data_IF_520818998162
#
_entry.id   IF_520818998162
#
_cell.length_a   1.000
_cell.length_b   1.000
_cell.length_c   1.000
_cell.angle_alpha   90.00
_cell.angle_beta   90.00
_cell.angle_gamma   90.00
#
_symmetry.space_group_name_H-M   'P 1'
#
loop_
_entity.id
_entity.type
_entity.pdbx_description
1 polymer ?
#
# COMPACT_ATOMS: atom_id res chain seq x y z
N UNK A 1 35.98 12.61 3.62
CA UNK A 1 34.35 13.29 4.01
C UNK A 1 33.63 11.75 4.70
N UNK A 2 32.66 11.99 5.68
CA UNK A 2 32.26 11.01 6.42
C UNK A 2 30.85 11.00 5.41
N UNK A 3 30.58 9.70 5.37
CA UNK A 3 29.17 9.27 4.60
C UNK A 3 27.94 10.15 5.38
N UNK A 4 26.95 10.09 5.05
CA UNK A 4 25.83 10.73 5.59
C UNK A 4 25.56 9.52 6.26
N UNK A 5 24.98 9.94 7.76
CA UNK A 5 24.64 8.54 8.46
C UNK A 5 23.85 8.13 8.23
N UNK A 6 22.39 8.56 7.17
CA UNK A 6 21.64 8.02 6.72
C UNK A 6 21.68 6.61 5.79
N UNK A 7 22.61 6.80 5.10
CA UNK A 7 22.73 5.91 4.03
C UNK A 7 24.12 4.90 4.72
N UNK A 8 24.78 5.22 5.59
CA UNK A 8 25.52 4.13 6.46
C UNK A 8 24.20 3.30 7.45
N UNK A 9 24.00 4.00 7.93
CA UNK A 9 22.26 2.78 8.86
C UNK A 9 21.71 2.22 7.94
N UNK A 10 20.99 2.66 6.82
CA UNK A 10 20.28 1.71 5.93
C UNK A 10 21.28 0.81 5.49
N UNK A 11 22.50 0.91 5.09
CA UNK A 11 23.27 -0.40 4.77
C UNK A 11 23.98 -1.30 5.87
N UNK A 12 23.85 -0.87 7.01
CA UNK A 12 24.36 -1.69 8.41
C UNK A 12 22.80 -2.85 8.79
N UNK A 13 21.78 -1.71 8.68
CA UNK A 13 20.51 -2.32 8.68
C UNK A 13 20.38 -3.29 7.81
N UNK A 14 20.39 -3.22 6.48
CA UNK A 14 20.23 -4.40 5.76
C UNK A 14 21.59 -5.66 6.01
N UNK A 15 22.32 -5.35 6.44
CA UNK A 15 23.46 -6.58 6.73
C UNK A 15 22.79 -7.16 8.04
N UNK A 16 22.33 -6.69 8.48
CA UNK A 16 21.61 -7.79 9.78
C UNK A 16 20.65 -8.06 9.51
N UNK A 17 19.88 -7.69 8.19
CA UNK A 17 18.41 -8.69 8.32
C UNK A 17 18.98 -10.02 7.71
N UNK A 18 17.72 -10.91 7.88
CA UNK A 18 17.87 -12.63 7.63
C UNK A 18 17.80 -12.24 6.08
N UNK A 19 17.92 -13.45 5.22
CA UNK A 19 17.28 -13.39 3.97
C UNK A 19 16.19 -13.10 3.46
N UNK A 20 15.62 -13.87 4.47
CA UNK A 20 13.70 -13.31 4.16
C UNK A 20 13.42 -12.24 4.12
N UNK A 21 13.69 -11.46 5.37
CA UNK A 21 13.72 -9.96 5.75
C UNK A 21 14.86 -8.76 4.52
N UNK A 22 15.67 -9.45 4.31
CA UNK A 22 16.32 -8.43 2.84
C UNK A 22 15.50 -8.75 1.41
N UNK A 23 15.02 -10.12 1.13
CA UNK A 23 13.95 -10.11 -0.24
C UNK A 23 12.91 -9.24 0.15
N UNK A 24 12.15 -8.60 1.31
CA UNK A 24 10.96 -8.17 1.62
C UNK A 24 11.84 -6.68 1.89
N UNK A 25 12.55 -6.52 2.26
CA UNK A 25 13.43 -5.00 2.46
C UNK A 25 13.49 -4.35 1.19
N UNK A 26 13.58 -5.45 0.08
CA UNK A 26 13.58 -5.09 -1.35
C UNK A 26 12.73 -4.80 -2.10
N UNK A 27 11.73 -5.18 -1.64
CA UNK A 27 10.29 -5.22 -2.20
C UNK A 27 9.54 -4.03 -1.72
N UNK A 28 10.18 -3.68 -0.52
CA UNK A 28 9.21 -2.66 0.20
C UNK A 28 10.46 -1.40 -0.14
N UNK A 29 9.53 -0.02 0.28
CA UNK A 29 9.87 1.39 -0.16
C UNK A 29 10.05 1.91 1.62
N UNK A 30 11.48 1.76 1.87
CA UNK A 30 12.07 2.57 3.00
C UNK A 30 12.14 3.92 2.89
N UNK A 31 11.21 4.55 3.70
CA UNK A 31 11.27 6.00 3.86
C UNK A 31 11.32 6.72 5.58
N UNK A 32 12.49 7.56 5.67
CA UNK A 32 12.82 8.33 6.42
C UNK A 32 11.73 9.55 6.88
N UNK A 33 11.33 8.92 8.32
CA UNK A 33 10.57 10.15 9.39
C UNK A 33 11.46 10.88 10.28
N UNK A 34 11.13 11.95 10.69
CA UNK A 34 11.44 12.52 11.66
C UNK A 34 9.98 12.17 13.05
N UNK A 35 10.83 11.69 14.35
CA UNK A 35 10.09 11.30 14.98
C UNK A 35 10.47 12.43 16.11
N UNK A 36 9.49 12.41 17.37
CA UNK A 36 8.89 13.80 18.04
C UNK A 36 10.45 14.09 18.85
N UNK A 37 11.82 13.49 18.71
CA UNK A 37 12.66 13.94 19.36
C UNK A 37 13.79 14.27 18.15
N UNK A 38 13.24 14.66 17.00
CA UNK A 38 14.43 14.79 15.91
C UNK A 38 14.71 13.73 15.17
N UNK A 39 14.74 12.35 16.27
CA UNK A 39 15.55 11.11 16.07
C UNK A 39 14.57 11.03 14.19
N UNK A 40 15.50 10.34 13.56
CA UNK A 40 15.23 9.80 12.13
C UNK A 40 15.05 8.21 12.17
N UNK A 41 13.77 8.05 11.70
CA UNK A 41 13.13 6.56 12.23
C UNK A 41 12.95 6.20 10.68
N UNK A 42 13.14 4.74 9.85
CA UNK A 42 13.45 4.22 9.08
C UNK A 42 11.60 3.63 9.01
N UNK A 43 10.84 3.86 7.99
CA UNK A 43 9.39 3.43 7.95
C UNK A 43 9.44 2.54 6.34
N UNK A 44 8.98 1.20 6.65
CA UNK A 44 8.67 0.61 5.42
C UNK A 44 7.46 0.42 5.00
N UNK A 45 7.38 1.14 3.69
CA UNK A 45 6.50 1.17 3.05
C UNK A 45 5.77 0.64 1.98
N UNK A 46 4.36 -0.45 1.41
CA UNK A 46 4.59 -1.17 0.40
C UNK A 46 4.39 -0.16 -0.63
N UNK A 47 5.16 -0.93 -2.07
CA UNK A 47 4.79 -0.47 -3.28
C UNK A 47 3.37 0.34 -3.77
N UNK A 48 1.95 -0.35 -3.50
CA UNK A 48 0.92 0.11 -3.45
C UNK A 48 0.47 1.55 -2.66
N UNK A 49 1.07 1.83 -1.33
CA UNK A 49 1.47 2.75 -0.51
C UNK A 49 2.40 3.82 -1.03
N UNK A 50 3.44 3.89 -1.55
CA UNK A 50 4.38 4.33 -2.46
C UNK A 50 3.43 5.06 -3.42
N UNK A 51 3.05 4.13 -4.43
CA UNK A 51 2.32 4.30 -5.41
C UNK A 51 1.02 5.86 -5.09
N UNK A 52 0.23 5.22 -4.39
CA UNK A 52 -1.03 6.04 -3.37
C UNK A 52 -0.67 7.25 -3.13
N UNK A 53 1.02 7.35 -2.32
CA UNK A 53 1.44 9.17 -1.98
C UNK A 53 1.92 9.37 -3.51
N UNK A 54 2.49 9.39 -4.26
CA UNK A 54 2.53 9.64 -5.38
C UNK A 54 1.53 10.21 -6.26
N UNK A 55 0.42 9.24 -6.40
CA UNK A 55 -1.04 9.81 -6.93
C UNK A 55 -1.44 10.98 -5.98
N UNK A 56 -1.58 11.31 -5.07
CA UNK A 56 -1.85 12.28 -3.70
C UNK A 56 -0.69 13.80 -4.29
N UNK A 57 0.55 13.63 -4.61
CA UNK A 57 1.16 14.42 -4.77
C UNK A 57 0.74 15.20 -6.42
N UNK A 58 0.77 14.09 -7.66
CA UNK A 58 0.68 14.39 -8.93
C UNK A 58 -0.80 15.24 -8.53
N UNK A 59 -1.98 14.74 -7.98
CA UNK A 59 -3.43 15.34 -8.24
C UNK A 59 -3.09 16.64 -7.51
N UNK A 60 -2.60 17.11 -6.72
CA UNK A 60 -2.79 18.54 -5.83
C UNK A 60 -3.28 19.75 -6.41
N UNK A 61 -2.99 19.96 -7.48
CA UNK A 61 -3.33 20.87 -8.29
C UNK A 61 -4.61 21.28 -8.75
N UNK A 62 -5.03 19.47 -8.98
CA UNK A 62 -6.24 19.40 -9.63
C UNK A 62 -7.54 19.86 -8.32
N UNK A 63 -7.25 19.24 -7.31
CA UNK A 63 -7.95 19.49 -6.39
C UNK A 63 -8.09 20.37 -5.57
N UNK A 64 -7.36 21.53 -5.45
CA UNK A 64 -6.99 22.63 -5.47
C UNK A 64 -6.18 22.77 -3.77
N UNK A 65 -5.21 22.11 -3.76
CA UNK A 65 -4.15 22.06 -2.96
C UNK A 65 -3.07 23.04 -2.82
N UNK A 66 -2.88 24.46 -2.38
CA UNK A 66 -1.98 25.30 -2.30
C UNK A 66 -0.48 24.16 -2.62
N UNK A 67 0.41 25.05 -3.38
CA UNK A 67 1.78 24.57 -3.79
C UNK A 67 2.66 24.89 -2.70
N UNK A 68 2.17 25.55 -1.87
CA UNK A 68 2.79 26.03 -0.82
C UNK A 68 3.27 25.02 0.95
N UNK A 69 1.64 24.19 0.40
CA UNK A 69 1.81 22.97 1.58
C UNK A 69 2.72 22.18 1.29
N UNK A 70 3.11 21.80 2.62
CA UNK A 70 4.60 21.01 2.88
C UNK A 70 3.74 19.20 2.84
N UNK A 71 2.46 19.30 3.17
CA UNK A 71 2.14 17.77 4.07
C UNK A 71 1.77 17.08 2.45
N UNK A 72 2.21 15.96 2.55
CA UNK A 72 1.66 14.42 1.89
C UNK A 72 -0.18 14.77 1.56
N UNK A 73 -0.95 14.61 3.13
CA UNK A 73 -2.12 14.96 3.24
C UNK A 73 -2.49 16.31 3.44
N UNK A 74 -2.41 16.69 2.73
CA UNK A 74 -3.23 18.67 2.63
C UNK A 74 -4.87 18.39 2.66
N UNK A 75 -5.25 19.50 3.46
CA UNK A 75 -6.26 19.77 3.47
C UNK A 75 -6.13 21.02 1.91
N UNK A 76 -7.94 20.88 1.11
CA UNK A 76 -7.78 21.15 0.11
C UNK A 76 -8.01 22.99 0.31
N UNK A 77 -7.92 23.79 -0.15
CA UNK A 77 -7.99 25.02 0.31
C UNK A 77 -6.54 26.31 0.05
N UNK A 78 -7.25 27.36 1.02
CA UNK A 78 -5.60 28.16 0.98
C UNK A 78 -4.88 27.73 1.95
N UNK A 79 -5.35 27.11 3.25
CA UNK A 79 -4.65 27.22 4.43
C UNK A 79 -2.97 26.01 4.36
N UNK A 80 -2.56 26.31 4.68
CA UNK A 80 -1.19 25.24 4.87
C UNK A 80 -1.46 24.00 6.15
N UNK A 81 -2.68 23.49 6.23
CA UNK A 81 -3.05 22.79 7.16
C UNK A 81 -3.10 20.72 6.21
N UNK A 82 -2.77 20.07 7.62
CA UNK A 82 -3.16 19.21 7.09
C UNK A 82 -4.30 18.21 7.70
N UNK A 83 -4.55 17.29 7.06
CA UNK A 83 -5.60 16.27 7.78
C UNK A 83 -5.12 15.41 8.44
N UNK A 84 -5.71 15.35 9.65
CA UNK A 84 -5.10 14.15 10.87
C UNK A 84 -5.52 12.78 10.31
N UNK A 85 -4.73 12.00 11.05
CA UNK A 85 -5.11 10.55 10.57
C UNK A 85 -6.43 9.57 10.61
N UNK A 86 -6.80 10.53 12.05
CA UNK A 86 -8.52 9.98 12.22
C UNK A 86 -9.13 10.34 11.37
N UNK A 87 -9.05 11.91 10.29
CA UNK A 87 -10.27 12.33 9.63
C UNK A 87 -9.52 11.73 8.16
N UNK A 88 -8.90 11.55 7.97
CA UNK A 88 -8.19 10.37 6.70
C UNK A 88 -8.69 9.47 6.67
N UNK A 89 -9.09 8.86 7.87
CA UNK A 89 -9.40 7.56 7.70
C UNK A 89 -10.90 7.66 7.82
N UNK A 90 -11.86 8.59 8.59
CA UNK A 90 -13.15 8.51 8.22
C UNK A 90 -13.82 8.91 7.13
N UNK A 91 -12.82 9.59 6.09
CA UNK A 91 -13.63 10.41 5.11
C UNK A 91 -13.15 9.56 4.27
N UNK A 92 -11.92 8.47 3.94
CA UNK A 92 -11.38 7.36 3.47
C UNK A 92 -11.57 5.75 3.15
N UNK A 93 -12.32 5.92 4.53
CA UNK A 93 -12.52 4.27 4.59
C UNK A 93 -13.49 4.06 5.63
N UNK A 94 -14.95 4.44 5.02
CA UNK A 94 -16.47 4.64 5.16
C UNK A 94 -16.72 2.94 6.06
N UNK A 95 -15.58 2.43 5.80
CA UNK A 95 -16.30 0.99 6.17
C UNK A 95 -16.26 1.00 7.79
N UNK A 96 -17.61 0.47 8.42
CA UNK A 96 -17.71 -0.01 9.73
C UNK A 96 -17.11 -1.10 9.80
N UNK A 97 -16.85 -1.49 11.18
CA UNK A 97 -15.53 -3.01 11.13
C UNK A 97 -16.81 -3.91 10.58
N UNK A 98 -18.00 -4.23 10.72
CA UNK A 98 -18.85 -5.15 10.18
C UNK A 98 -18.90 -5.22 8.67
N UNK A 99 -18.76 -4.15 7.88
CA UNK A 99 -18.98 -4.04 6.25
C UNK A 99 -17.42 -4.84 6.01
N UNK A 100 -16.36 -4.76 6.37
CA UNK A 100 -15.05 -5.23 6.07
C UNK A 100 -14.92 -6.48 6.15
N UNK A 101 -15.62 -7.45 7.27
CA UNK A 101 -15.22 -8.66 7.42
C UNK A 101 -16.46 -9.22 6.19
N UNK A 102 -17.34 -8.60 5.81
CA UNK A 102 -18.34 -9.24 4.32
C UNK A 102 -17.36 -8.94 3.31
N UNK A 103 -16.83 -7.86 3.23
CA UNK A 103 -16.35 -8.07 1.76
C UNK A 103 -14.77 -8.81 1.93
N UNK A 104 -14.32 -9.27 2.99
CA UNK A 104 -13.14 -10.22 2.61
C UNK A 104 -13.86 -11.37 2.74
N UNK A 105 -14.96 -12.13 3.37
CA UNK A 105 -15.57 -13.45 3.00
C UNK A 105 -15.90 -13.73 1.71
N UNK A 106 -16.44 -12.52 0.99
CA UNK A 106 -16.71 -12.43 -0.67
C UNK A 106 -16.00 -12.92 -1.73
N UNK A 107 -14.43 -12.04 -1.41
CA UNK A 107 -13.33 -12.29 -1.95
C UNK A 107 -13.02 -13.40 -1.66
N UNK A 108 -12.63 -14.31 -0.86
CA UNK A 108 -12.59 -15.89 -1.05
C UNK A 108 -12.90 -17.01 -1.41
N UNK A 109 -14.52 -16.42 -1.13
CA UNK A 109 -15.63 -17.23 -1.82
C UNK A 109 -15.82 -17.23 -3.60
N UNK A 110 -15.06 -15.97 -4.22
CA UNK A 110 -14.65 -15.60 -5.38
C UNK A 110 -13.44 -16.49 -5.79
N UNK A 111 -12.39 -16.64 -4.95
CA UNK A 111 -11.40 -17.42 -5.37
C UNK A 111 -11.33 -18.71 -5.29
N UNK A 112 -12.37 -19.22 -4.69
CA UNK A 112 -12.91 -20.45 -4.32
C UNK A 112 -13.52 -21.61 -6.24
N UNK A 113 -14.18 -20.90 -6.83
CA UNK A 113 -14.93 -20.78 -7.69
C UNK A 113 -14.68 -21.66 -9.34
N UNK A 114 -13.88 -21.46 -9.00
CA UNK A 114 -12.73 -21.68 -10.54
C UNK A 114 -12.11 -23.34 -10.73
N UNK A 115 -12.18 -24.14 -9.86
CA UNK A 115 -11.75 -25.53 -9.72
C UNK A 115 -12.18 -26.72 -9.86
N UNK A 116 -14.13 -26.48 -10.99
CA UNK A 116 -14.31 -27.62 -11.11
C UNK A 116 -14.74 -27.86 -12.20
N UNK A 117 -14.54 -27.87 -13.32
CA UNK A 117 -15.08 -28.11 -14.90
C UNK A 117 -14.62 -29.24 -15.68
N UNK A 118 -15.09 -30.53 -14.90
CA UNK A 118 -14.69 -32.11 -15.18
C UNK A 118 -14.86 -32.21 -16.70
N UNK A 119 -14.17 -32.79 -17.28
CA UNK A 119 -14.10 -33.65 -18.83
C UNK A 119 -15.36 -34.52 -19.21
N UNK A 120 -16.43 -33.97 -19.24
CA UNK A 120 -17.70 -34.97 -19.49
C UNK A 120 -16.89 -35.50 -21.29
N UNK A 121 -16.35 -36.75 -21.05
CA UNK A 121 -16.46 -37.56 -22.51
C UNK A 121 -17.36 -37.87 -23.34
N UNK A 122 -18.15 -37.38 -24.19
CA UNK A 122 -19.50 -38.11 -24.40
C UNK A 122 -19.16 -39.08 -25.60
N UNK A 123 -19.17 -40.14 -25.58
CA UNK A 123 -19.07 -41.26 -26.13
C UNK A 123 -20.01 -41.71 -27.15
N UNK A 124 -20.02 -41.25 -28.07
CA UNK A 124 -20.95 -41.54 -29.74
C UNK A 124 -21.60 -42.84 -29.78
N UNK A 125 -22.50 -43.74 -29.72
CA UNK A 125 -22.54 -45.22 -30.23
C UNK A 125 -22.97 -44.67 -31.57
N UNK A 126 -22.18 -45.38 -32.60
CA UNK A 126 -22.53 -45.52 -34.38
C UNK A 126 -23.88 -46.52 -33.88
N UNK A 127 -24.76 -46.24 -35.15
CA UNK A 127 -25.57 -47.04 -35.12
C UNK A 127 -25.84 -47.40 -36.69
N UNK A 128 -25.12 -48.07 -37.49
CA UNK A 128 -26.08 -48.79 -38.93
C UNK A 128 -25.63 -50.23 -38.44
N UNK A 129 -25.73 -51.28 -39.92
CA UNK A 129 -27.10 -50.71 -40.67
C UNK A 129 -28.60 -51.34 -40.20
#
# INVERSE_FOLDING_TARGET
>A
MRPLRAEQSKRELKQSLTGFEKELAEKMCMVEITGKRGEKVPVSLTPDVKQAIHLLIQTRNIVGVSKNNPYSFAKSGTNLEYMGGHECLRKCCPMTYEEAISAEKIAVASSESEGERGHGKRRSKQKSP
#
